data_IF_593393827362
#
_entry.id   IF_593393827362
#
_cell.length_a   1.000
_cell.length_b   1.000
_cell.length_c   1.000
_cell.angle_alpha   90.00
_cell.angle_beta   90.00
_cell.angle_gamma   90.00
#
_symmetry.space_group_name_H-M   'P 1'
#
loop_
_entity.id
_entity.type
_entity.pdbx_description
1 polymer ?
#
# COMPACT_ATOMS: atom_id res chain seq x y z
N UNK A 1 -31.65 16.17 -26.26
CA UNK A 1 -31.20 17.07 -25.24
C UNK A 1 -29.71 18.06 -25.99
N UNK A 2 -28.89 17.42 -26.74
CA UNK A 2 -27.73 18.48 -28.05
C UNK A 2 -29.05 19.45 -28.81
N UNK A 3 -29.92 19.05 -29.41
CA UNK A 3 -30.70 19.89 -30.39
C UNK A 3 -30.70 20.85 -29.41
N UNK A 4 -31.74 20.96 -28.48
CA UNK A 4 -32.31 21.71 -27.64
C UNK A 4 -30.74 23.06 -27.37
N UNK A 5 -29.76 21.90 -26.55
CA UNK A 5 -28.16 23.04 -26.67
C UNK A 5 -28.00 23.79 -27.71
N UNK A 6 -27.89 23.52 -28.86
CA UNK A 6 -27.69 24.14 -29.85
C UNK A 6 -28.67 25.38 -30.25
N UNK A 7 -29.66 25.20 -30.22
CA UNK A 7 -30.89 26.22 -30.13
C UNK A 7 -30.20 27.60 -29.45
N UNK A 8 -29.76 26.99 -28.29
CA UNK A 8 -29.21 28.26 -27.41
C UNK A 8 -27.71 28.97 -27.72
N UNK A 9 -27.08 28.19 -28.40
CA UNK A 9 -25.65 28.09 -29.35
C UNK A 9 -24.76 27.98 -28.29
N UNK A 10 -25.26 26.53 -27.69
CA UNK A 10 -24.38 25.84 -26.91
C UNK A 10 -23.74 24.92 -27.55
N UNK A 11 -22.07 24.26 -27.42
CA UNK A 11 -21.64 22.83 -27.98
C UNK A 11 -20.88 22.98 -27.32
N UNK A 12 -20.73 20.87 -27.18
CA UNK A 12 -20.08 20.55 -26.41
C UNK A 12 -18.45 19.90 -26.79
N UNK A 13 -17.80 20.90 -26.10
CA UNK A 13 -16.63 20.63 -26.32
C UNK A 13 -15.55 19.18 -26.55
N UNK A 14 -15.93 18.57 -27.63
CA UNK A 14 -15.59 17.12 -27.79
C UNK A 14 -13.47 17.13 -27.34
N UNK A 15 -13.05 17.74 -27.46
CA UNK A 15 -11.68 18.32 -27.05
C UNK A 15 -10.47 18.00 -25.85
N UNK A 16 -11.83 18.64 -24.85
CA UNK A 16 -12.27 18.70 -23.30
C UNK A 16 -13.33 17.67 -22.72
N UNK A 17 -13.84 17.18 -23.33
CA UNK A 17 -14.52 16.07 -23.03
C UNK A 17 -14.77 14.70 -22.89
N UNK A 18 -13.91 13.75 -21.76
CA UNK A 18 -14.44 12.57 -21.99
C UNK A 18 -15.37 12.01 -20.87
N UNK A 19 -15.84 10.78 -21.51
CA UNK A 19 -16.80 10.23 -21.43
C UNK A 19 -16.52 9.08 -20.49
N UNK A 20 -16.76 8.47 -19.02
CA UNK A 20 -16.86 7.53 -18.26
C UNK A 20 -17.30 6.40 -18.50
N UNK A 21 -18.32 5.01 -19.22
CA UNK A 21 -19.07 4.32 -19.18
C UNK A 21 -18.84 3.69 -17.43
N UNK A 22 -19.87 3.46 -16.99
CA UNK A 22 -19.97 2.42 -15.66
C UNK A 22 -20.90 1.46 -16.31
N UNK A 23 -20.46 0.60 -15.97
CA UNK A 23 -21.17 -1.06 -16.23
C UNK A 23 -20.00 -2.00 -15.34
N UNK A 24 -20.88 -2.74 -14.57
CA UNK A 24 -20.42 -3.61 -13.52
C UNK A 24 -20.17 -5.00 -13.81
N UNK A 25 -20.31 -5.22 -15.23
CA UNK A 25 -21.11 -6.66 -15.75
C UNK A 25 -19.83 -7.16 -16.94
N UNK A 26 -19.73 -5.78 -18.15
CA UNK A 26 -18.76 -6.41 -18.92
C UNK A 26 -17.65 -5.55 -19.15
N UNK A 27 -17.28 -4.35 -18.02
CA UNK A 27 -16.02 -3.68 -18.35
C UNK A 27 -15.73 -2.87 -19.60
N UNK A 28 -16.71 -2.28 -20.25
CA UNK A 28 -16.59 -1.90 -21.82
C UNK A 28 -16.48 -2.58 -22.85
N UNK A 29 -16.70 -4.39 -22.36
CA UNK A 29 -16.18 -5.24 -23.74
C UNK A 29 -17.44 -5.36 -24.77
N UNK A 30 -17.27 -5.22 -26.09
CA UNK A 30 -15.61 -4.53 -26.62
C UNK A 30 -15.46 -3.29 -26.21
N UNK A 31 -13.97 -3.24 -26.06
CA UNK A 31 -13.13 -2.14 -26.04
C UNK A 31 -13.48 -0.60 -26.60
N UNK A 32 -14.31 -0.07 -26.37
CA UNK A 32 -15.52 1.36 -26.69
C UNK A 32 -14.50 2.11 -26.53
N UNK A 33 -13.38 2.77 -27.30
CA UNK A 33 -12.45 3.69 -27.31
C UNK A 33 -13.04 5.37 -27.68
N UNK A 34 -14.28 5.39 -28.24
CA UNK A 34 -14.99 6.79 -28.74
C UNK A 34 -16.82 6.53 -28.28
N UNK A 35 -17.31 7.36 -27.58
CA UNK A 35 -18.99 7.48 -27.64
C UNK A 35 -19.28 9.53 -28.31
N UNK A 36 -19.82 9.18 -28.57
CA UNK A 36 -20.57 10.82 -29.67
C UNK A 36 -19.37 11.25 -29.64
N UNK A 37 -18.02 11.27 -29.86
CA UNK A 37 -16.66 11.61 -30.70
C UNK A 37 -16.03 11.99 -29.45
N UNK A 38 -16.51 11.72 -28.48
CA UNK A 38 -15.37 11.63 -27.09
C UNK A 38 -15.13 10.98 -26.66
N UNK A 39 -13.31 11.13 -26.15
CA UNK A 39 -12.59 9.86 -25.35
C UNK A 39 -13.56 8.99 -24.29
N UNK A 40 -13.31 7.57 -24.46
CA UNK A 40 -13.94 6.90 -23.35
C UNK A 40 -12.74 6.77 -22.04
N UNK A 41 -13.24 6.52 -21.04
CA UNK A 41 -12.14 6.74 -20.23
C UNK A 41 -12.39 5.82 -18.97
N UNK A 42 -11.45 4.84 -18.54
CA UNK A 42 -11.25 3.83 -17.66
C UNK A 42 -11.72 4.18 -16.04
N UNK A 43 -10.77 4.88 -15.68
CA UNK A 43 -10.90 5.91 -14.78
C UNK A 43 -10.12 7.48 -14.73
N UNK A 44 -11.05 8.69 -14.15
CA UNK A 44 -10.51 9.62 -13.21
C UNK A 44 -11.14 10.31 -12.72
N UNK A 45 -10.47 11.61 -11.90
CA UNK A 45 -10.29 12.01 -10.72
C UNK A 45 -11.27 13.16 -11.02
N UNK A 46 -12.10 12.99 -9.88
CA UNK A 46 -13.67 13.76 -9.53
C UNK A 46 -13.38 14.24 -8.06
N UNK A 47 -13.09 15.35 -8.15
CA UNK A 47 -13.08 16.33 -6.59
C UNK A 47 -12.10 15.12 -5.90
N UNK A 48 -10.85 15.31 -6.36
CA UNK A 48 -10.12 14.58 -5.69
C UNK A 48 -9.75 13.09 -5.19
N UNK A 49 -11.17 12.28 -5.64
CA UNK A 49 -11.04 11.09 -5.53
C UNK A 49 -11.10 10.53 -6.93
N UNK A 50 -10.17 9.29 -7.10
CA UNK A 50 -10.07 8.48 -8.11
C UNK A 50 -11.60 7.66 -8.13
N UNK A 51 -12.55 7.54 -9.47
CA UNK A 51 -13.39 7.06 -9.55
C UNK A 51 -13.03 5.95 -10.90
N UNK A 52 -13.57 4.79 -10.68
CA UNK A 52 -13.33 4.09 -11.74
C UNK A 52 -14.47 3.48 -11.81
N UNK A 53 -14.34 3.22 -13.49
CA UNK A 53 -15.74 2.37 -14.19
C UNK A 53 -16.62 1.09 -13.85
N UNK A 54 -15.35 0.30 -13.19
CA UNK A 54 -15.95 -1.00 -12.65
C UNK A 54 -16.54 -0.53 -10.86
N UNK A 55 -16.76 0.46 -10.76
CA UNK A 55 -17.29 1.22 -9.29
C UNK A 55 -16.82 1.03 -7.98
N UNK A 56 -15.15 -0.09 -8.43
CA UNK A 56 -14.28 -0.68 -7.50
C UNK A 56 -13.36 0.62 -6.51
N UNK A 57 -13.05 0.43 -5.40
CA UNK A 57 -12.73 1.55 -4.55
C UNK A 57 -11.09 1.48 -4.21
N UNK A 58 -10.35 0.43 -4.34
CA UNK A 58 -9.22 -0.39 -4.45
C UNK A 58 -8.43 0.31 -4.98
N UNK A 59 -8.45 1.02 -6.22
CA UNK A 59 -7.47 1.76 -7.17
C UNK A 59 -7.05 3.34 -5.92
N UNK A 60 -8.59 3.84 -5.80
CA UNK A 60 -8.35 5.01 -4.78
C UNK A 60 -8.03 4.89 -3.50
N UNK A 61 -8.08 3.71 -2.99
CA UNK A 61 -7.71 3.27 -1.51
C UNK A 61 -5.89 3.28 -1.79
N UNK A 62 -5.44 2.53 -2.52
CA UNK A 62 -4.13 2.54 -2.88
C UNK A 62 -3.59 3.93 -3.37
N UNK A 63 -4.06 4.51 -4.03
CA UNK A 63 -3.65 6.09 -4.76
C UNK A 63 -3.59 7.15 -3.19
N UNK A 64 -4.62 7.04 -2.10
CA UNK A 64 -4.39 7.47 -0.93
C UNK A 64 -2.98 6.85 -0.10
N UNK A 65 -3.13 5.88 0.27
CA UNK A 65 -1.95 4.67 0.75
C UNK A 65 -0.54 5.58 -0.23
N UNK A 66 -0.50 5.74 -1.37
CA UNK A 66 0.51 6.22 -2.13
C UNK A 66 1.00 8.12 -1.53
N UNK A 67 -0.12 8.83 -2.24
CA UNK A 67 -0.34 10.17 -1.55
C UNK A 67 0.68 10.23 -0.11
N UNK A 68 0.12 9.61 0.99
CA UNK A 68 0.16 9.70 2.41
C UNK A 68 1.65 9.41 2.40
N UNK A 69 2.26 8.27 1.87
CA UNK A 69 3.83 7.56 1.68
C UNK A 69 4.54 8.39 1.34
N UNK A 70 4.22 8.78 0.16
CA UNK A 70 5.13 10.17 -0.03
C UNK A 70 5.00 11.23 0.84
N UNK A 71 3.87 11.82 0.72
CA UNK A 71 4.25 13.06 1.87
C UNK A 71 5.20 12.79 3.06
N UNK A 72 5.00 11.54 3.43
CA UNK A 72 6.30 10.96 4.71
C UNK A 72 7.51 11.20 4.26
N UNK A 73 7.80 10.50 3.11
CA UNK A 73 9.14 10.22 2.24
C UNK A 73 9.79 11.76 1.84
N UNK A 74 8.96 12.44 1.72
CA UNK A 74 9.36 14.01 1.76
C UNK A 74 9.66 14.78 2.97
N UNK A 75 9.21 13.92 3.90
CA UNK A 75 9.55 14.86 5.93
C UNK A 75 11.21 14.32 6.04
N UNK A 76 11.60 15.21 6.87
CA UNK A 76 13.04 14.75 7.19
C UNK A 76 13.13 13.57 7.89
N UNK A 77 14.42 13.02 7.39
CA UNK A 77 14.27 11.31 8.00
C UNK A 77 14.14 11.02 9.39
N UNK A 78 14.52 12.29 10.19
CA UNK A 78 14.55 12.05 11.26
C UNK A 78 13.38 12.65 12.13
N UNK A 79 12.33 13.13 11.16
CA UNK A 79 10.90 13.58 11.66
C UNK A 79 9.97 12.90 12.42
N UNK A 80 10.04 12.47 13.85
CA UNK A 80 9.44 12.00 14.59
C UNK A 80 7.97 11.49 13.88
N UNK A 81 6.86 12.31 13.48
CA UNK A 81 5.74 11.65 12.45
C UNK A 81 6.66 10.47 11.44
N UNK A 82 7.51 10.70 10.76
CA UNK A 82 7.80 10.01 9.74
C UNK A 82 8.30 8.41 10.39
N UNK A 83 9.15 8.78 11.57
CA UNK A 83 9.71 7.74 12.23
C UNK A 83 8.74 6.63 13.15
N UNK A 84 7.65 7.52 13.56
CA UNK A 84 6.11 6.69 14.04
C UNK A 84 5.76 5.58 13.14
N UNK A 85 4.90 6.51 11.78
CA UNK A 85 4.84 5.88 10.57
C UNK A 85 5.43 4.65 9.89
N UNK A 86 6.88 4.80 9.93
CA UNK A 86 8.07 3.49 9.39
C UNK A 86 8.04 2.57 10.57
N UNK A 87 8.15 3.10 11.82
CA UNK A 87 7.56 1.66 13.14
C UNK A 87 9.48 2.00 13.31
N UNK A 88 10.07 2.51 12.95
CA UNK A 88 11.58 3.04 13.22
C UNK A 88 11.47 3.51 14.52
N UNK A 89 11.06 4.26 15.39
CA UNK A 89 10.97 4.59 16.62
C UNK A 89 12.27 3.91 17.61
N UNK A 90 13.11 4.70 17.87
CA UNK A 90 13.85 4.07 18.69
C UNK A 90 13.36 4.09 19.82
N UNK A 91 12.80 3.35 20.62
CA UNK A 91 12.03 3.26 22.06
C UNK A 91 13.10 2.88 23.19
N UNK A 92 13.39 3.95 24.28
CA UNK A 92 14.17 4.43 24.89
C UNK A 92 13.31 2.83 26.22
N UNK A 93 13.88 1.68 26.09
CA UNK A 93 13.63 1.54 27.32
C UNK A 93 13.65 2.08 29.29
N UNK A 94 12.57 2.00 29.86
CA UNK A 94 12.42 2.66 31.37
C UNK A 94 13.77 1.92 31.96
N UNK A 95 14.28 2.51 32.63
CA UNK A 95 15.46 2.27 33.61
C UNK A 95 15.07 1.24 34.38
N UNK A 96 15.51 -0.05 34.23
CA UNK A 96 15.61 -1.15 34.70
C UNK A 96 15.01 -2.07 34.23
N UNK A 97 14.58 -2.39 33.46
CA UNK A 97 14.72 -3.58 32.22
C UNK A 97 15.76 -3.43 31.37
N UNK A 98 16.28 -5.17 31.36
CA UNK A 98 16.96 -5.26 30.71
C UNK A 98 17.14 -4.72 29.27
N UNK A 99 18.21 -4.18 28.57
CA UNK A 99 18.15 -3.80 27.11
C UNK A 99 17.95 -4.95 26.02
N UNK A 100 17.66 -6.25 26.43
CA UNK A 100 17.51 -7.15 25.35
C UNK A 100 16.34 -7.78 25.38
N UNK A 101 15.38 -7.81 24.48
CA UNK A 101 14.72 -8.81 24.40
C UNK A 101 14.76 -10.27 24.50
N UNK A 102 13.77 -11.12 25.55
CA UNK A 102 14.25 -12.77 25.02
C UNK A 102 13.85 -13.22 23.42
N UNK A 103 13.58 -12.43 22.55
CA UNK A 103 13.75 -12.28 21.16
C UNK A 103 15.37 -11.90 20.74
N UNK A 104 15.80 -11.15 21.41
CA UNK A 104 17.45 -10.65 21.09
C UNK A 104 18.48 -11.51 22.11
N UNK A 105 18.04 -12.02 22.89
CA UNK A 105 18.11 -13.17 23.60
C UNK A 105 18.69 -14.27 22.86
N UNK A 106 17.69 -14.64 22.22
CA UNK A 106 17.61 -15.97 21.13
C UNK A 106 18.50 -15.24 19.96
N UNK A 107 18.50 -14.67 19.37
CA UNK A 107 19.25 -14.23 18.34
C UNK A 107 20.84 -14.08 18.88
N UNK A 108 21.23 -13.54 20.15
CA UNK A 108 22.49 -13.46 20.04
C UNK A 108 23.04 -15.16 20.94
N UNK A 109 22.14 -15.56 21.51
CA UNK A 109 22.53 -17.12 22.02
C UNK A 109 22.83 -18.15 20.19
N UNK A 110 21.80 -18.16 19.43
CA UNK A 110 21.68 -19.01 18.44
C UNK A 110 22.06 -18.35 17.14
N UNK A 111 22.45 -16.81 17.08
CA UNK A 111 23.51 -16.26 15.97
C UNK A 111 23.08 -16.53 15.07
N UNK A 112 21.20 -17.12 14.70
CA UNK A 112 20.74 -16.99 13.65
C UNK A 112 19.32 -15.99 13.48
N UNK A 113 18.37 -15.76 12.84
CA UNK A 113 17.07 -14.92 12.77
C UNK A 113 16.69 -15.49 13.70
N UNK A 114 15.12 -15.24 14.21
CA UNK A 114 14.40 -15.95 14.68
C UNK A 114 13.34 -16.60 13.72
N UNK A 115 12.98 -16.13 13.03
CA UNK A 115 11.98 -16.88 11.25
C UNK A 115 12.73 -18.25 11.33
N UNK A 116 13.90 -18.10 11.01
CA UNK A 116 15.35 -19.30 10.90
C UNK A 116 15.54 -19.93 12.12
N UNK A 117 15.50 -19.56 13.40
CA UNK A 117 15.36 -20.55 14.53
C UNK A 117 13.82 -21.46 14.41
N UNK A 118 12.72 -20.84 13.94
CA UNK A 118 11.46 -21.21 13.88
C UNK A 118 11.32 -22.10 13.03
N UNK A 119 11.72 -22.05 11.32
CA UNK A 119 12.24 -23.15 10.60
C UNK A 119 13.17 -24.54 11.07
N UNK A 120 13.96 -24.01 11.66
CA UNK A 120 15.02 -25.27 11.89
C UNK A 120 14.17 -25.76 13.14
N UNK A 121 13.00 -25.41 14.05
CA UNK A 121 12.60 -26.42 15.26
C UNK A 121 12.01 -26.95 14.66
N UNK A 122 11.14 -27.10 13.52
CA UNK A 122 10.59 -28.14 12.87
C UNK A 122 11.52 -29.81 12.49
N UNK A 123 12.41 -29.30 12.75
CA UNK A 123 13.69 -30.42 12.62
C UNK A 123 14.17 -30.63 14.11
N UNK A 124 13.85 -31.72 14.60
CA UNK A 124 13.69 -32.37 15.98
C UNK A 124 15.40 -32.41 15.90
N UNK A 125 16.12 -33.01 15.30
CA UNK A 125 17.63 -33.02 15.61
C UNK A 125 18.57 -31.69 15.57
N UNK A 126 18.14 -30.60 14.25
CA UNK A 126 18.46 -29.57 14.14
C UNK A 126 18.40 -28.81 15.39
N UNK A 127 16.88 -29.60 16.20
CA UNK A 127 16.61 -28.09 17.65
C UNK A 127 17.64 -28.17 18.35
N UNK A 128 17.46 -29.97 18.76
CA UNK A 128 18.78 -30.19 19.44
C UNK A 128 19.54 -29.87 19.41
N UNK A 129 20.77 -29.80 18.61
CA UNK A 129 21.96 -29.12 18.07
C UNK A 129 21.95 -27.55 18.41
N UNK A 130 20.67 -26.88 18.00
CA UNK A 130 20.65 -25.36 18.25
C UNK A 130 20.77 -25.21 20.11
N UNK A 131 19.97 -26.07 20.68
CA UNK A 131 19.61 -25.96 22.03
C UNK A 131 21.03 -26.07 22.85
N UNK A 132 22.14 -27.37 22.34
CA UNK A 132 23.19 -28.16 22.91
C UNK A 132 23.96 -26.23 22.75
N UNK A 133 24.19 -26.19 21.61
CA UNK A 133 24.99 -25.06 21.05
C UNK A 133 24.63 -23.60 21.75
N UNK A 134 23.24 -23.32 22.40
CA UNK A 134 23.18 -22.15 23.19
C UNK A 134 23.31 -22.32 24.60
N UNK A 135 23.58 -23.55 24.85
CA UNK A 135 23.85 -23.88 26.30
C UNK A 135 24.74 -24.09 26.73
N UNK A 136 25.74 -24.68 25.71
CA UNK A 136 27.06 -24.56 26.03
C UNK A 136 28.07 -23.47 25.58
N UNK A 137 27.39 -22.47 25.34
CA UNK A 137 28.24 -20.87 25.03
C UNK A 137 28.26 -20.03 26.30
N UNK A 138 27.76 -20.79 27.38
CA UNK A 138 27.57 -20.00 29.04
C UNK A 138 29.43 -20.20 29.40
#
# INVERSE_FOLDING_TARGET
MEDVSLEFGLKINRSKTKVMIVDRMNNNLPEVSKIANCEVVQSYVYLGALVSNNGGCIDEIKRRMAISRSAMDKRDNDSIERLVVQGRIEGTRSRGRSPMRWADQIKAAVAVPLYECARKAAAREEWRRIVKRATTLK
#
